data_IF_954948099989
#
_entry.id   IF_954948099989
#
_cell.length_a   1.000
_cell.length_b   1.000
_cell.length_c   1.000
_cell.angle_alpha   90.00
_cell.angle_beta   90.00
_cell.angle_gamma   90.00
#
_symmetry.space_group_name_H-M   'P 1'
#
loop_
_entity.id
_entity.type
_entity.pdbx_description
1 polymer ?
#
# COMPACT_ATOMS: atom_id res chain seq x y z
N UNK A 1 13.58 -4.95 19.42
CA UNK A 1 13.51 -5.75 17.84
C UNK A 1 13.56 -7.28 17.89
N UNK A 2 12.65 -7.68 16.71
CA UNK A 2 13.07 -9.48 16.83
C UNK A 2 14.17 -9.51 16.45
N UNK A 3 14.50 -10.93 16.24
CA UNK A 3 15.42 -11.69 15.77
C UNK A 3 15.62 -11.56 14.47
N UNK A 4 14.37 -11.47 13.59
CA UNK A 4 14.44 -11.88 12.27
C UNK A 4 14.58 -10.57 11.85
N UNK A 5 14.37 -9.45 12.30
CA UNK A 5 14.41 -7.89 11.97
C UNK A 5 16.11 -7.96 12.27
N UNK A 6 16.56 -8.11 13.22
CA UNK A 6 18.29 -8.10 13.44
C UNK A 6 18.80 -8.89 12.11
N UNK A 7 18.34 -10.42 11.50
CA UNK A 7 19.18 -10.76 11.02
C UNK A 7 19.01 -9.79 9.50
N UNK A 8 17.92 -9.34 9.56
CA UNK A 8 17.89 -8.34 7.95
C UNK A 8 18.60 -7.70 7.67
N UNK A 9 18.25 -6.54 8.83
CA UNK A 9 19.00 -5.11 8.97
C UNK A 9 20.79 -5.89 9.00
N UNK A 10 21.47 -6.58 9.61
CA UNK A 10 23.07 -7.24 9.24
C UNK A 10 23.21 -7.75 7.94
N UNK A 11 21.80 -8.34 7.38
CA UNK A 11 21.88 -8.72 5.86
C UNK A 11 22.14 -7.69 4.96
N UNK A 12 21.34 -6.59 5.20
CA UNK A 12 20.94 -5.31 4.14
C UNK A 12 22.19 -4.33 4.22
N UNK A 13 23.23 -4.53 5.54
CA UNK A 13 24.16 -3.94 5.55
C UNK A 13 25.44 -4.06 5.45
N UNK A 14 25.36 -5.80 4.90
CA UNK A 14 27.07 -6.65 4.84
C UNK A 14 27.35 -5.63 3.71
N UNK A 15 28.23 -5.22 4.12
CA UNK A 15 29.25 -4.50 2.93
C UNK A 15 29.82 -5.36 2.20
N UNK A 16 29.87 -6.51 2.29
CA UNK A 16 30.51 -7.64 1.20
C UNK A 16 29.54 -7.96 0.43
N UNK A 17 28.31 -7.60 0.01
CA UNK A 17 27.56 -7.76 -0.89
C UNK A 17 27.82 -7.69 -2.16
N UNK A 18 27.60 -8.24 -2.97
CA UNK A 18 27.82 -7.74 -4.49
C UNK A 18 26.78 -6.52 -4.86
N UNK A 19 25.84 -6.42 -4.81
CA UNK A 19 24.32 -5.71 -4.91
C UNK A 19 24.50 -4.84 -3.34
N UNK A 20 24.87 -3.89 -3.26
CA UNK A 20 24.93 -2.79 -1.81
C UNK A 20 23.65 -2.52 -2.34
N UNK A 21 23.17 -1.61 -1.13
CA UNK A 21 21.48 -1.10 -0.85
C UNK A 21 22.07 0.24 -0.90
N UNK A 22 21.21 1.51 -1.23
CA UNK A 22 21.56 2.56 -1.26
C UNK A 22 20.77 2.87 0.08
N UNK A 23 21.95 3.99 0.64
CA UNK A 23 21.45 4.66 1.94
C UNK A 23 19.70 4.74 2.23
N UNK A 24 19.08 5.47 1.29
CA UNK A 24 17.98 6.02 1.11
C UNK A 24 16.93 4.97 1.34
N UNK A 25 17.56 3.48 0.65
CA UNK A 25 16.58 2.64 1.27
C UNK A 25 16.70 1.93 2.53
N UNK A 26 18.29 1.84 3.24
CA UNK A 26 18.15 1.48 4.30
C UNK A 26 17.73 2.45 5.16
N UNK A 27 18.01 3.60 5.30
CA UNK A 27 17.37 4.83 5.88
C UNK A 27 16.07 4.54 5.99
N UNK A 28 15.25 4.49 5.33
CA UNK A 28 14.00 4.38 5.09
C UNK A 28 12.53 2.63 5.77
N UNK A 29 13.91 1.81 5.27
CA UNK A 29 13.57 0.91 6.07
C UNK A 29 13.57 0.72 7.35
N UNK A 30 14.88 1.02 7.94
CA UNK A 30 15.08 1.18 9.33
C UNK A 30 14.19 2.11 9.69
N UNK A 31 13.68 3.60 9.62
CA UNK A 31 12.62 4.21 10.19
C UNK A 31 11.39 3.59 10.56
N UNK A 32 10.94 2.77 9.26
CA UNK A 32 9.66 2.06 9.50
C UNK A 32 9.82 0.57 10.68
N UNK A 33 10.92 0.15 10.59
CA UNK A 33 11.26 -0.97 12.10
C UNK A 33 11.20 -0.21 12.79
N UNK A 34 11.86 1.02 13.46
CA UNK A 34 12.13 1.96 14.12
C UNK A 34 10.93 2.02 15.03
N UNK A 35 10.08 2.74 14.07
CA UNK A 35 8.73 3.33 14.50
C UNK A 35 7.59 2.08 15.00
N UNK A 36 7.50 0.93 14.45
CA UNK A 36 7.08 0.01 14.91
C UNK A 36 7.33 -0.98 15.86
N UNK A 37 8.90 -1.10 15.99
CA UNK A 37 9.21 -2.37 16.61
C UNK A 37 10.03 -1.52 18.16
N UNK A 38 10.81 -0.20 18.11
CA UNK A 38 11.28 0.51 19.23
C UNK A 38 11.28 1.66 19.40
N UNK A 39 10.40 2.66 18.71
CA UNK A 39 10.28 4.12 19.37
C UNK A 39 9.04 3.90 21.17
N UNK A 40 8.83 3.29 20.90
CA UNK A 40 7.74 3.00 22.06
C UNK A 40 8.26 2.20 23.34
N UNK A 41 9.27 1.56 23.18
CA UNK A 41 9.84 0.55 24.11
C UNK A 41 11.20 1.35 24.08
N UNK A 42 11.29 2.40 23.75
CA UNK A 42 12.62 3.31 24.54
C UNK A 42 12.12 4.72 24.84
N UNK A 43 10.71 4.69 24.63
CA UNK A 43 10.46 6.37 25.20
C UNK A 43 10.42 7.04 23.82
N UNK A 44 10.96 6.91 23.12
CA UNK A 44 11.19 8.31 21.80
C UNK A 44 10.02 8.04 21.18
N UNK A 45 8.65 8.51 21.52
CA UNK A 45 7.28 8.39 21.18
C UNK A 45 6.93 9.35 20.39
N UNK A 46 8.09 10.75 20.32
CA UNK A 46 7.87 12.38 19.97
C UNK A 46 6.96 11.84 18.40
N UNK A 47 7.74 11.15 17.16
CA UNK A 47 7.57 11.42 15.79
C UNK A 47 6.58 10.44 15.70
N UNK A 48 6.29 9.10 16.50
CA UNK A 48 4.80 8.18 16.57
C UNK A 48 3.90 8.95 16.73
N UNK A 49 3.58 9.76 18.15
CA UNK A 49 2.82 10.42 18.70
C UNK A 49 1.92 11.79 17.24
N UNK A 50 3.28 12.24 16.79
CA UNK A 50 2.88 13.01 15.14
C UNK A 50 1.97 12.03 14.14
N UNK A 51 2.49 10.94 14.10
CA UNK A 51 1.81 10.41 13.03
C UNK A 51 0.32 9.31 13.54
N UNK A 52 0.45 9.45 14.55
CA UNK A 52 -1.07 9.19 15.51
C UNK A 52 -2.17 9.77 15.09
N UNK A 53 -1.64 11.54 15.54
CA UNK A 53 -2.86 12.26 15.53
C UNK A 53 -2.96 12.91 14.27
N UNK A 54 -2.05 12.86 13.41
CA UNK A 54 -2.54 13.52 11.67
C UNK A 54 -2.96 11.95 11.60
N UNK A 55 -3.14 10.83 12.09
CA UNK A 55 -3.69 9.68 11.41
C UNK A 55 -5.32 10.27 12.02
N UNK A 56 -5.38 10.04 13.31
CA UNK A 56 -6.58 10.50 13.61
C UNK A 56 -7.24 11.54 13.43
N UNK A 57 -6.70 12.74 12.82
CA UNK A 57 -7.44 13.79 11.91
C UNK A 57 -7.89 13.31 10.60
N UNK A 58 -6.98 12.85 9.97
CA UNK A 58 -7.39 12.81 8.50
C UNK A 58 -7.68 11.25 8.02
N UNK A 59 -7.22 10.14 8.87
CA UNK A 59 -6.88 8.93 8.20
C UNK A 59 -8.46 8.47 9.19
N UNK A 60 -8.99 8.84 9.84
CA UNK A 60 -9.96 7.83 11.03
C UNK A 60 -9.75 7.06 11.76
N UNK A 61 -8.60 7.12 12.09
CA UNK A 61 -7.03 6.33 12.73
C UNK A 61 -6.57 5.40 12.56
N UNK A 62 -6.60 5.19 10.95
CA UNK A 62 -5.88 4.31 10.25
C UNK A 62 -4.40 4.72 10.50
N UNK A 63 -3.67 3.73 10.52
CA UNK A 63 -1.98 4.31 10.63
C UNK A 63 -1.55 3.91 9.40
N UNK A 64 -1.21 5.50 8.66
CA UNK A 64 -0.32 5.30 7.56
C UNK A 64 0.78 6.47 7.76
N UNK A 65 2.22 5.99 7.03
CA UNK A 65 2.78 6.45 6.57
C UNK A 65 3.35 6.97 5.28
N UNK A 66 4.25 7.61 5.22
CA UNK A 66 4.03 8.36 3.74
C UNK A 66 6.14 8.81 3.83
N UNK A 67 6.60 7.92 2.78
CA UNK A 67 8.15 7.53 2.16
C UNK A 67 7.97 9.06 1.55
N UNK A 68 8.61 9.70 1.30
CA UNK A 68 8.99 11.04 0.58
C UNK A 68 10.12 10.49 -0.44
N UNK A 69 10.44 9.67 -1.34
CA UNK A 69 11.60 9.54 -2.01
C UNK A 69 11.76 9.87 -3.50
N UNK A 70 13.16 10.03 -3.77
CA UNK A 70 13.65 10.57 -5.32
C UNK A 70 13.19 9.41 -6.69
N UNK A 71 12.36 10.27 -7.48
CA UNK A 71 13.02 9.39 -8.65
C UNK A 71 13.79 8.28 -8.61
N UNK A 72 14.11 7.25 -8.96
CA UNK A 72 15.60 6.57 -8.94
C UNK A 72 15.59 5.69 -7.62
N UNK A 73 15.30 6.47 -6.92
CA UNK A 73 16.15 6.27 -5.10
C UNK A 73 15.77 4.74 -4.72
N UNK A 74 14.65 3.81 -5.46
CA UNK A 74 14.37 2.27 -5.36
C UNK A 74 12.77 2.52 -4.34
N UNK A 75 12.39 3.26 -4.64
CA UNK A 75 11.17 2.79 -3.94
C UNK A 75 10.73 1.46 -4.21
N UNK A 76 10.54 1.11 -5.20
CA UNK A 76 10.27 -0.48 -5.17
C UNK A 76 11.07 -1.63 -4.54
N UNK A 77 12.06 -1.03 -4.13
CA UNK A 77 13.35 -1.49 -3.62
C UNK A 77 12.84 -1.78 -2.38
N UNK A 78 12.19 -0.36 -1.83
CA UNK A 78 12.04 -0.43 -0.27
C UNK A 78 10.53 -1.27 -0.15
N UNK A 79 9.93 -1.51 -0.92
CA UNK A 79 8.70 -1.96 -0.86
C UNK A 79 9.00 -3.64 -0.72
N UNK A 80 10.06 -4.25 -1.29
CA UNK A 80 10.17 -5.36 -1.00
C UNK A 80 11.09 -5.66 0.00
N UNK A 81 11.87 -4.94 0.44
CA UNK A 81 12.36 -4.38 2.03
C UNK A 81 11.40 -4.85 3.45
N UNK A 82 10.01 -4.21 3.33
CA UNK A 82 8.96 -3.81 4.17
C UNK A 82 7.83 -5.41 3.86
N UNK A 83 7.90 -5.63 2.64
CA UNK A 83 7.71 -7.06 2.84
C UNK A 83 8.02 -7.89 3.31
N UNK A 84 9.60 -8.42 2.83
CA UNK A 84 10.35 -9.25 3.24
C UNK A 84 10.16 -8.95 5.18
N UNK A 85 10.47 -8.08 5.63
CA UNK A 85 10.87 -7.93 7.14
C UNK A 85 9.18 -7.88 7.64
N UNK A 86 7.82 -7.89 7.08
CA UNK A 86 6.54 -8.03 7.74
C UNK A 86 6.41 -9.43 7.49
N UNK A 87 6.87 -10.10 6.42
CA UNK A 87 6.59 -11.65 6.08
C UNK A 87 6.73 -12.16 7.06
N UNK A 88 8.70 -12.06 7.01
CA UNK A 88 9.43 -12.83 7.78
C UNK A 88 8.89 -12.97 9.19
N UNK A 89 8.67 -12.12 9.52
CA UNK A 89 8.29 -11.58 10.93
C UNK A 89 6.86 -12.19 11.38
N UNK A 90 6.35 -12.13 10.24
CA UNK A 90 4.67 -12.97 10.36
C UNK A 90 4.86 -14.72 10.47
N UNK A 91 5.70 -14.85 9.59
CA UNK A 91 6.62 -16.52 9.47
C UNK A 91 6.87 -16.97 11.04
N UNK A 92 7.66 -15.74 11.11
CA UNK A 92 8.25 -16.54 12.75
C UNK A 92 7.44 -16.39 13.61
N UNK A 93 6.55 -15.22 13.70
CA UNK A 93 5.19 -15.20 14.83
C UNK A 93 4.30 -15.03 14.87
N UNK A 94 3.38 -16.16 14.24
CA UNK A 94 1.82 -15.99 13.39
C UNK A 94 0.97 -14.76 14.41
N UNK A 95 1.50 -14.53 15.66
CA UNK A 95 0.38 -14.37 16.84
C UNK A 95 0.49 -12.63 16.98
N UNK A 96 1.91 -12.21 16.47
CA UNK A 96 2.53 -11.27 16.72
C UNK A 96 1.57 -10.10 15.29
N UNK A 97 0.96 -9.47 15.82
CA UNK A 97 -0.02 -8.20 15.27
C UNK A 97 0.88 -7.04 14.19
N UNK A 98 1.75 -6.87 14.83
CA UNK A 98 2.37 -5.95 14.12
C UNK A 98 2.73 -6.01 13.17
N UNK A 99 3.09 -7.05 12.68
CA UNK A 99 3.33 -8.09 11.32
C UNK A 99 2.55 -8.45 10.54
N UNK A 100 2.51 -8.45 9.22
CA UNK A 100 1.41 -9.05 8.32
C UNK A 100 2.45 -9.94 7.16
N UNK A 101 1.21 -10.67 7.29
CA UNK A 101 1.81 -12.17 5.79
C UNK A 101 0.61 -11.55 4.52
N UNK A 102 0.01 -10.63 4.09
CA UNK A 102 -1.10 -9.70 2.99
C UNK A 102 -0.90 -8.95 2.74
N UNK A 103 -0.16 -8.17 1.69
CA UNK A 103 -0.10 -7.25 1.23
C UNK A 103 -0.91 -6.59 -0.22
N UNK A 104 -1.43 -5.68 -0.13
CA UNK A 104 -2.23 -5.05 -0.95
C UNK A 104 -1.46 -4.12 -2.01
N UNK A 105 -1.00 -4.50 -2.84
CA UNK A 105 0.17 -3.08 -3.77
C UNK A 105 -0.99 -2.26 -4.84
N UNK A 106 -1.02 -1.14 -4.77
CA UNK A 106 -1.78 -0.63 -5.48
C UNK A 106 -1.18 0.06 -6.65
N UNK A 107 -1.43 0.35 -7.54
CA UNK A 107 -0.98 0.87 -8.91
C UNK A 107 -1.76 1.54 -9.72
N UNK A 108 -1.19 2.80 -10.23
CA UNK A 108 -1.98 4.10 -10.96
C UNK A 108 -2.39 3.75 -12.48
N UNK A 109 -1.79 2.13 -12.88
CA UNK A 109 -2.19 1.39 -13.96
C UNK A 109 -2.06 0.22 -14.41
N UNK A 110 -2.38 -0.69 -15.41
CA UNK A 110 -1.99 -1.87 -16.05
C UNK A 110 -0.42 -2.34 -16.15
N UNK A 111 0.31 -1.11 -16.64
CA UNK A 111 1.46 -1.51 -17.26
C UNK A 111 2.20 -1.11 -15.91
N UNK A 112 2.29 -0.13 -15.16
CA UNK A 112 3.10 -0.32 -13.38
C UNK A 112 2.67 -1.47 -12.76
N UNK A 113 1.58 -1.84 -13.10
CA UNK A 113 1.33 -3.31 -12.29
C UNK A 113 1.81 -4.52 -12.48
N UNK A 114 1.80 -4.70 -13.96
CA UNK A 114 3.14 -5.86 -14.38
C UNK A 114 4.14 -5.29 -14.67
N UNK A 115 5.13 -4.60 -14.30
CA UNK A 115 6.32 -3.89 -13.59
C UNK A 115 6.82 -4.40 -12.29
N UNK A 116 5.23 -4.53 -11.34
CA UNK A 116 5.80 -4.25 -10.04
C UNK A 116 5.98 -6.11 -9.66
N UNK A 117 5.35 -7.05 -10.96
CA UNK A 117 5.61 -8.16 -10.39
C UNK A 117 6.85 -8.69 -9.92
N UNK A 118 8.00 -7.83 -10.28
CA UNK A 118 8.85 -8.32 -9.46
C UNK A 118 8.75 -8.25 -7.54
N UNK A 119 7.56 -7.31 -7.06
CA UNK A 119 7.92 -7.44 -5.48
C UNK A 119 7.01 -9.28 -4.99
N UNK A 120 6.40 -10.21 -6.16
CA UNK A 120 6.11 -11.67 -5.70
C UNK A 120 7.39 -12.90 -5.69
N UNK A 121 7.52 -13.06 -4.60
CA UNK A 121 8.48 -14.05 -4.28
C UNK A 121 8.52 -15.02 -4.92
N UNK A 122 7.41 -15.55 -5.91
CA UNK A 122 7.64 -16.46 -6.80
C UNK A 122 7.90 -16.32 -8.21
N UNK A 123 8.23 -15.18 -8.47
CA UNK A 123 8.27 -14.38 -9.73
C UNK A 123 9.67 -14.52 -9.89
N UNK A 124 10.09 -15.16 -11.15
CA UNK A 124 11.53 -15.39 -11.46
C UNK A 124 12.65 -14.32 -11.78
N UNK A 125 12.04 -13.63 -11.97
CA UNK A 125 12.37 -12.03 -12.04
C UNK A 125 12.69 -11.21 -10.46
N UNK A 126 11.79 -11.74 -9.68
CA UNK A 126 11.66 -11.20 -8.16
C UNK A 126 13.62 -10.05 -7.48
N UNK A 127 12.55 -9.04 -6.97
CA UNK A 127 13.87 -8.21 -6.45
C UNK A 127 14.44 -8.72 -5.39
N UNK A 128 14.06 -9.81 -4.73
CA UNK A 128 14.42 -10.89 -3.32
C UNK A 128 15.62 -11.51 -4.00
N UNK A 129 15.81 -12.19 -4.73
CA UNK A 129 16.96 -12.79 -5.51
C UNK A 129 17.52 -11.72 -6.29
N UNK A 130 17.00 -10.99 -7.00
CA UNK A 130 17.98 -9.96 -8.11
C UNK A 130 18.77 -8.60 -7.19
N UNK A 131 18.51 -8.80 -6.22
CA UNK A 131 18.66 -7.61 -5.53
C UNK A 131 19.09 -7.96 -4.04
N UNK A 132 19.58 -9.51 -3.80
CA UNK A 132 20.07 -10.38 -2.37
C UNK A 132 19.16 -9.32 -1.67
N UNK A 133 18.01 -9.32 -1.67
CA UNK A 133 17.32 -8.61 -0.19
C UNK A 133 16.83 -9.25 0.84
N UNK A 134 16.90 -10.80 0.82
CA UNK A 134 16.76 -11.76 1.84
C UNK A 134 17.57 -12.86 1.01
N UNK A 135 18.49 -13.45 2.30
CA UNK A 135 19.14 -15.24 1.48
C UNK A 135 17.93 -16.21 1.33
N UNK A 136 18.38 -17.07 0.25
CA UNK A 136 17.77 -18.26 -0.11
C UNK A 136 16.72 -18.93 0.97
N UNK A 137 17.28 -19.14 2.20
CA UNK A 137 16.27 -19.99 3.60
C UNK A 137 15.29 -18.86 4.05
N UNK A 138 15.67 -17.26 3.32
CA UNK A 138 14.00 -16.24 4.00
C UNK A 138 13.55 -16.13 2.79
N UNK A 139 14.22 -16.41 1.87
CA UNK A 139 12.94 -16.09 0.73
C UNK A 139 11.70 -17.20 0.13
N UNK A 140 12.28 -19.07 0.93
CA UNK A 140 11.49 -19.94 0.98
C UNK A 140 10.26 -20.03 2.07
N UNK A 141 10.65 -19.22 3.39
CA UNK A 141 9.68 -18.61 4.11
C UNK A 141 8.68 -17.89 3.68
N UNK A 142 9.35 -16.42 2.60
CA UNK A 142 8.94 -15.34 2.00
C UNK A 142 7.36 -15.64 1.44
N UNK A 143 7.31 -16.96 0.64
CA UNK A 143 6.35 -17.71 0.08
C UNK A 143 4.89 -18.08 0.62
N UNK A 144 5.12 -17.69 1.71
CA UNK A 144 3.96 -18.21 2.07
C UNK A 144 3.42 -17.00 2.42
N UNK A 145 3.58 -15.77 1.82
CA UNK A 145 3.25 -14.22 2.25
C UNK A 145 1.91 -14.06 0.97
N UNK A 146 0.86 -13.50 1.02
CA UNK A 146 0.17 -13.19 0.13
C UNK A 146 -0.03 -12.05 0.14
N UNK A 147 0.74 -11.91 -1.40
CA UNK A 147 0.67 -10.35 -2.20
C UNK A 147 -0.29 -10.19 -3.71
N UNK A 148 -1.00 -9.26 -3.29
CA UNK A 148 -1.91 -8.82 -4.58
C UNK A 148 -1.56 -7.65 -5.13
N UNK A 149 -1.40 -7.21 -6.54
CA UNK A 149 -0.96 -6.00 -6.88
C UNK A 149 -1.78 -5.98 -8.13
N UNK A 150 -2.61 -4.96 -8.02
CA UNK A 150 -3.75 -4.39 -8.68
C UNK A 150 -3.98 -2.97 -8.80
N UNK A 151 -4.36 -2.42 -9.62
CA UNK A 151 -4.77 -0.85 -10.04
C UNK A 151 -5.98 -0.10 -9.52
N UNK A 152 -5.85 1.10 -9.22
CA UNK A 152 -7.22 1.99 -8.64
C UNK A 152 -8.76 1.34 -9.31
N UNK A 153 -8.47 1.14 -10.78
CA UNK A 153 -9.93 0.85 -11.60
C UNK A 153 -10.72 -0.71 -11.05
N UNK A 154 -10.04 -1.78 -10.41
CA UNK A 154 -9.67 -2.39 -9.92
C UNK A 154 -11.07 -2.41 -8.79
N UNK A 155 -10.54 -1.51 -7.69
CA UNK A 155 -11.21 -0.73 -6.78
C UNK A 155 -12.93 0.09 -7.11
N UNK A 156 -13.04 0.05 -7.90
CA UNK A 156 -14.36 0.71 -9.11
C UNK A 156 -15.64 -0.08 -8.37
N UNK A 157 -16.49 0.15 -7.79
CA UNK A 157 -17.75 -0.35 -7.63
C UNK A 157 -18.12 -1.07 -9.05
N UNK A 158 -18.47 -2.15 -9.72
CA UNK A 158 -19.38 -2.44 -11.01
C UNK A 158 -20.57 -2.64 -10.49
N UNK A 159 -21.62 -2.27 -12.08
CA UNK A 159 -22.96 -2.96 -12.11
C UNK A 159 -22.84 -4.06 -11.30
N UNK A 160 -23.74 -4.53 -10.28
CA UNK A 160 -24.37 -6.05 -10.30
C UNK A 160 -25.40 -6.64 -11.51
N UNK A 161 -25.97 -5.83 -12.31
CA UNK A 161 -26.72 -6.43 -13.41
C UNK A 161 -26.33 -5.31 -14.66
N UNK A 162 -26.56 -6.29 -15.71
CA UNK A 162 -26.00 -6.02 -17.07
C UNK A 162 -27.49 -5.67 -17.62
N UNK A 163 -27.83 -4.28 -17.40
CA UNK A 163 -29.00 -4.26 -18.04
C UNK A 163 -28.69 -2.87 -18.61
N UNK A 164 -29.54 -2.42 -19.85
CA UNK A 164 -29.49 -1.19 -20.54
C UNK A 164 -30.00 -0.27 -19.75
N UNK A 165 -29.59 1.35 -19.91
CA UNK A 165 -29.88 2.25 -18.76
C UNK A 165 -31.64 2.50 -18.15
N UNK A 166 -31.97 2.25 -19.40
CA UNK A 166 -33.97 2.49 -19.43
C UNK A 166 -34.52 0.99 -18.72
N UNK A 167 -33.70 0.19 -19.09
CA UNK A 167 -33.97 -1.07 -18.24
C UNK A 167 -33.70 -0.52 -16.61
N UNK A 168 -32.61 -0.29 -16.40
CA UNK A 168 -32.37 -0.54 -14.91
C UNK A 168 -33.44 0.62 -14.05
N UNK A 169 -33.53 2.30 -15.15
CA UNK A 169 -34.58 3.44 -14.37
C UNK A 169 -35.82 2.29 -14.33
N UNK A 170 -36.37 1.51 -14.89
CA UNK A 170 -37.46 1.07 -14.86
C UNK A 170 -37.80 0.22 -14.11
N UNK A 171 -36.81 -0.48 -13.29
CA UNK A 171 -36.51 -1.68 -12.44
C UNK A 171 -36.56 -0.63 -11.16
N UNK A 172 -36.16 0.69 -10.90
CA UNK A 172 -35.96 1.50 -10.26
C UNK A 172 -36.93 1.73 -9.79
N UNK A 173 -37.92 1.74 -10.21
CA UNK A 173 -39.60 2.13 -9.98
C UNK A 173 -39.92 3.87 -9.53
N UNK A 174 -39.21 4.57 -10.10
CA UNK A 174 -38.96 6.07 -9.93
C UNK A 174 -37.85 6.24 -8.85
N UNK A 175 -37.35 5.57 -8.18
CA UNK A 175 -36.09 5.58 -7.14
C UNK A 175 -35.01 6.10 -8.30
N UNK A 176 -34.70 7.43 -8.14
CA UNK A 176 -32.91 7.58 -8.93
C UNK A 176 -31.72 7.38 -8.60
N UNK A 177 -31.88 6.44 -7.58
CA UNK A 177 -30.38 6.29 -7.42
C UNK A 177 -30.09 5.14 -7.52
N UNK A 178 -28.88 5.55 -8.66
CA UNK A 178 -28.08 4.77 -9.65
C UNK A 178 -27.44 3.90 -9.03
N UNK A 179 -27.19 4.03 -7.97
CA UNK A 179 -26.15 3.48 -6.71
C UNK A 179 -26.77 1.81 -6.05
N UNK A 180 -27.83 1.41 -6.28
CA UNK A 180 -28.92 0.83 -5.99
C UNK A 180 -28.51 -0.82 -7.33
N UNK A 181 -27.99 -0.54 -8.17
CA UNK A 181 -27.25 -1.84 -8.95
C UNK A 181 -25.92 -1.47 -8.74
N UNK A 182 -24.95 -0.78 -8.42
CA UNK A 182 -23.27 -0.97 -8.01
C UNK A 182 -23.21 -1.87 -7.02
N UNK A 183 -22.30 -2.53 -7.03
CA UNK A 183 -21.64 -3.15 -6.21
C UNK A 183 -21.79 -2.21 -4.69
N UNK A 184 -22.19 -2.73 -3.27
CA UNK A 184 -21.73 -2.04 -2.33
C UNK A 184 -20.04 -2.50 -1.96
N UNK A 185 -19.42 -1.15 -1.03
CA UNK A 185 -17.66 -1.14 -1.07
C UNK A 185 -17.66 -2.69 -0.41
N UNK A 186 -18.37 -3.21 0.68
CA UNK A 186 -18.11 -4.77 0.81
C UNK A 186 -18.15 -5.70 -0.12
N UNK A 187 -18.85 -5.73 -1.06
CA UNK A 187 -18.59 -6.71 -2.61
C UNK A 187 -17.75 -6.11 -3.93
N UNK A 188 -17.09 -5.18 -3.32
CA UNK A 188 -15.94 -4.40 -4.17
C UNK A 188 -14.84 -5.12 -3.55
N UNK A 189 -14.81 -4.89 -2.19
CA UNK A 189 -13.62 -5.10 -1.59
C UNK A 189 -13.31 -6.99 -1.35
N UNK A 190 -14.60 -7.96 -1.56
CA UNK A 190 -14.78 -9.01 -1.81
C UNK A 190 -14.47 -9.48 -3.12
N UNK A 191 -14.47 -8.65 -3.71
CA UNK A 191 -14.18 -9.23 -5.89
C UNK A 191 -12.94 -9.09 -5.51
N UNK A 192 -12.12 -7.96 -5.05
CA UNK A 192 -10.77 -7.22 -5.34
C UNK A 192 -9.82 -8.63 -4.78
N UNK A 193 -9.87 -8.53 -3.29
CA UNK A 193 -9.07 -9.11 -2.35
C UNK A 193 -9.59 -10.52 -1.88
N UNK A 194 -9.77 -11.16 -2.87
CA UNK A 194 -10.36 -12.44 -2.77
C UNK A 194 -9.32 -13.44 -2.54
N UNK A 195 -8.01 -13.03 -2.93
CA UNK A 195 -7.26 -14.36 -2.57
C UNK A 195 -6.67 -14.05 -1.42
N UNK A 196 -6.94 -12.60 -0.35
CA UNK A 196 -6.64 -12.73 1.28
C UNK A 196 -8.08 -13.78 2.01
N UNK A 197 -9.35 -13.91 1.43
CA UNK A 197 -10.24 -14.48 2.13
C UNK A 197 -10.60 -13.71 3.14
N UNK A 198 -11.07 -14.69 4.23
CA UNK A 198 -11.75 -13.79 5.89
C UNK A 198 -10.17 -13.15 6.50
N UNK A 199 -8.55 -13.03 5.56
CA UNK A 199 -7.67 -12.41 6.23
C UNK A 199 -8.13 -10.77 6.65
N UNK A 200 -7.06 -10.81 7.72
CA UNK A 200 -7.25 -9.35 8.56
C UNK A 200 -6.06 -8.79 8.39
N UNK A 201 -5.42 -8.00 8.99
CA UNK A 201 -4.23 -6.91 9.25
C UNK A 201 -3.73 -6.76 7.56
N UNK A 202 -4.26 -6.71 6.52
CA UNK A 202 -3.98 -6.11 5.57
C UNK A 202 -2.95 -4.97 5.11
N UNK A 203 -1.51 -4.85 4.91
CA UNK A 203 -0.49 -3.89 4.09
C UNK A 203 -1.02 -3.02 2.90
N UNK A 204 -1.49 -2.10 2.95
CA UNK A 204 -1.93 -1.36 1.84
C UNK A 204 -0.23 -1.15 1.70
N UNK A 205 0.33 -0.80 0.56
CA UNK A 205 1.21 -0.26 -0.46
C UNK A 205 1.25 0.01 -1.43
N UNK A 206 1.01 1.74 -1.22
CA UNK A 206 0.24 2.43 -2.98
C UNK A 206 1.64 3.14 -3.40
N UNK A 207 1.86 2.90 -4.41
CA UNK A 207 2.79 2.99 -5.30
C UNK A 207 3.11 4.05 -5.75
N UNK A 208 2.32 4.92 -6.33
CA UNK A 208 2.15 6.58 -6.10
C UNK A 208 0.93 6.70 -5.60
N UNK A 209 1.10 7.41 -4.13
CA UNK A 209 0.22 8.14 -3.17
C UNK A 209 0.24 9.12 -3.27
N UNK A 210 0.70 10.17 -4.34
CA UNK A 210 1.03 11.42 -4.37
C UNK A 210 -0.68 11.67 -5.47
N UNK A 211 -1.19 10.62 -6.00
CA UNK A 211 -2.56 11.06 -6.54
C UNK A 211 -3.42 10.41 -5.82
N UNK A 212 -3.25 10.24 -4.64
CA UNK A 212 -4.35 9.71 -3.73
C UNK A 212 -4.44 11.13 -2.75
N UNK A 213 -4.68 12.34 -2.81
CA UNK A 213 -4.78 13.30 -2.18
C UNK A 213 -6.92 13.77 -2.49
N UNK A 214 -6.78 13.95 -1.01
CA UNK A 214 -8.74 14.31 -0.74
C UNK A 214 -8.14 16.11 -0.93
N UNK A 215 -8.46 16.61 -1.34
CA UNK A 215 -8.45 18.14 -1.81
C UNK A 215 -8.79 18.70 0.21
N UNK A 216 -7.46 19.40 0.34
CA UNK A 216 -8.04 20.31 1.69
C UNK A 216 -9.00 20.43 1.46
N UNK A 217 -9.65 20.38 3.26
CA UNK A 217 -10.97 20.68 3.39
C UNK A 217 -11.00 22.43 2.65
N UNK A 218 -11.92 23.16 1.72
CA UNK A 218 -12.08 24.37 1.54
C UNK A 218 -12.08 25.37 2.29
N UNK A 219 -10.84 26.10 3.33
CA UNK A 219 -11.47 27.67 4.24
C UNK A 219 -12.06 28.07 2.78
N UNK A 220 -13.36 28.72 3.64
CA UNK A 220 -14.11 29.06 3.31
C UNK A 220 -13.73 30.53 2.70
N UNK A 221 -12.48 30.76 2.19
CA UNK A 221 -12.51 32.26 1.98
C UNK A 221 -10.91 32.66 0.64
N UNK A 222 -11.15 32.65 -0.36
CA UNK A 222 -10.33 32.92 -1.64
C UNK A 222 -10.96 32.25 -3.03
N UNK A 223 -11.05 33.53 -3.90
CA UNK A 223 -11.50 33.23 -5.15
C UNK A 223 -10.37 32.36 -5.67
N UNK A 224 -10.37 31.22 -5.78
CA UNK A 224 -9.21 30.25 -6.81
C UNK A 224 -9.37 30.78 -8.17
N UNK A 225 -7.90 31.24 -8.75
CA UNK A 225 -7.94 31.28 -10.20
C UNK A 225 -9.03 30.25 -11.39
N UNK A 226 -9.79 30.40 -12.21
CA UNK A 226 -10.18 30.01 -13.10
C UNK A 226 -9.37 28.55 -13.97
N UNK A 227 -8.13 28.92 -13.75
CA UNK A 227 -7.15 27.83 -14.30
C UNK A 227 -6.81 26.51 -13.28
N UNK A 228 -6.27 27.20 -12.12
CA UNK A 228 -5.92 26.30 -11.31
C UNK A 228 -7.32 25.79 -10.56
N UNK A 229 -9.03 26.12 -10.42
CA UNK A 229 -9.91 25.37 -10.62
C UNK A 229 -10.46 24.13 -11.90
N UNK A 230 -9.93 24.51 -12.50
CA UNK A 230 -9.81 23.57 -14.23
C UNK A 230 -8.35 22.20 -14.11
N UNK A 231 -7.36 22.87 -13.56
CA UNK A 231 -6.36 21.93 -12.74
C UNK A 231 -6.76 21.10 -12.22
N UNK A 232 -7.00 21.41 -11.34
CA UNK A 232 -7.73 20.85 -10.05
C UNK A 232 -9.03 20.32 -10.38
N UNK A 233 -9.96 20.54 -11.06
CA UNK A 233 -10.83 19.11 -11.47
C UNK A 233 -10.02 18.30 -12.67
N UNK A 234 -9.16 18.43 -12.80
CA UNK A 234 -9.25 17.36 -14.02
C UNK A 234 -8.16 16.36 -13.20
N UNK A 235 -7.11 16.88 -12.15
CA UNK A 235 -6.59 15.88 -11.12
C UNK A 235 -7.32 15.32 -10.30
N UNK A 236 -8.54 15.82 -9.85
CA UNK A 236 -9.66 15.26 -9.72
C UNK A 236 -10.56 14.52 -10.30
N UNK A 237 -10.54 14.71 -11.49
CA UNK A 237 -10.95 13.16 -12.48
C UNK A 237 -9.89 12.47 -12.79
N UNK A 238 -8.75 12.70 -13.00
CA UNK A 238 -7.43 11.75 -12.69
C UNK A 238 -7.46 10.86 -11.05
N UNK A 239 -7.61 11.47 -10.43
CA UNK A 239 -7.77 10.98 -9.07
C UNK A 239 -8.89 10.23 -8.71
N UNK A 240 -9.71 10.10 -9.74
CA UNK A 240 -11.43 9.56 -9.14
C UNK A 240 -11.16 8.46 -10.28
N UNK A 241 -10.45 8.05 -10.38
CA UNK A 241 -10.05 6.90 -11.51
C UNK A 241 -9.44 5.35 -11.21
#
# INVERSE_FOLDING_TARGET
>A
MTSVTRDLIAHWRDDERERRLFFCQLEAAETAIYLTEAAEKLGDTKALNVIRDENQRHNGGLPRFAFKMATGSGKTVLMAMLIAWHGLNKAANPQDRRFSDRFLVITPGITIRDRLRVLMPNDPTNYYTALNVVTPEQLDRLQATQILITNFHALMRRDTIQAASLTKKILAQGDTDDDRFRETPAEMVRRVCRVFGNGKNIVVLNDEAHHCYAPAPKDEEGAIDPDERTLAKKDLEEARV
#
